data_IF_234122741240
#
_entry.id   IF_234122741240
#
_cell.length_a   1.000
_cell.length_b   1.000
_cell.length_c   1.000
_cell.angle_alpha   90.00
_cell.angle_beta   90.00
_cell.angle_gamma   90.00
#
_symmetry.space_group_name_H-M   'P 1'
#
loop_
_entity.id
_entity.type
_entity.pdbx_description
1 polymer ?
#
# COMPACT_ATOMS: atom_id res chain seq x y z
N UNK A 1 -32.23 -3.39 -18.39
CA UNK A 1 -30.85 -3.07 -18.71
C UNK A 1 -30.00 -3.15 -18.11
N UNK A 2 -28.52 -3.77 -18.18
CA UNK A 2 -27.23 -3.28 -17.76
C UNK A 2 -27.03 -2.10 -17.64
N UNK A 3 -26.93 -1.69 -15.75
CA UNK A 3 -26.34 -0.36 -15.40
C UNK A 3 -25.13 0.02 -16.25
N UNK A 4 -24.69 1.37 -17.23
CA UNK A 4 -24.39 1.62 -17.46
C UNK A 4 -23.54 2.20 -16.92
N UNK A 5 -23.40 1.93 -15.44
CA UNK A 5 -22.42 2.47 -14.68
C UNK A 5 -21.08 1.53 -14.43
N UNK A 6 -19.80 1.67 -14.06
CA UNK A 6 -18.86 0.96 -13.43
C UNK A 6 -19.01 0.26 -12.34
N UNK A 7 -18.13 -1.08 -12.43
CA UNK A 7 -18.68 -2.28 -11.01
C UNK A 7 -18.48 -1.37 -9.77
N UNK A 8 -18.73 -1.79 -8.86
CA UNK A 8 -17.99 -1.18 -7.33
C UNK A 8 -16.69 -1.87 -7.13
N UNK A 9 -16.05 -1.70 -6.91
CA UNK A 9 -14.74 -2.56 -6.26
C UNK A 9 -14.96 -3.41 -5.90
N UNK A 10 -14.00 -4.12 -5.86
CA UNK A 10 -14.09 -5.87 -5.02
C UNK A 10 -12.53 -6.04 -4.21
N UNK A 11 -12.56 -6.90 -3.35
CA UNK A 11 -10.95 -7.23 -2.91
C UNK A 11 -10.38 -8.44 -4.16
N UNK A 12 -10.90 -8.59 -5.46
CA UNK A 12 -9.99 -8.97 -6.23
C UNK A 12 -8.90 -8.49 -6.93
N UNK A 13 -7.93 -9.60 -7.88
CA UNK A 13 -7.64 -11.00 -7.15
C UNK A 13 -6.81 -10.91 -5.65
N UNK A 14 -6.33 -10.21 -4.99
CA UNK A 14 -5.36 -10.37 -3.80
C UNK A 14 -6.93 -9.87 -2.49
N UNK A 15 -6.36 -10.69 -1.71
CA UNK A 15 -7.11 -10.46 -0.72
C UNK A 15 -6.89 -9.85 0.30
N UNK A 16 -7.69 -9.07 1.00
CA UNK A 16 -7.26 -8.18 2.40
C UNK A 16 -6.60 -9.18 3.27
N UNK A 17 -5.67 -8.29 4.33
CA UNK A 17 -4.80 -8.68 5.41
C UNK A 17 -5.91 -8.56 6.71
N UNK A 18 -6.07 -9.50 7.54
CA UNK A 18 -6.48 -9.06 8.74
C UNK A 18 -5.59 -8.24 9.26
N UNK A 19 -6.22 -7.34 10.51
CA UNK A 19 -5.29 -6.53 11.53
C UNK A 19 -4.52 -7.84 12.33
N UNK A 20 -3.54 -7.59 12.91
CA UNK A 20 -2.88 -8.34 13.92
C UNK A 20 -3.83 -7.48 15.60
N UNK A 21 -4.21 -6.67 15.54
CA UNK A 21 -4.97 -5.90 16.60
C UNK A 21 -6.71 -6.44 16.70
N UNK A 22 -7.33 -6.32 14.96
CA UNK A 22 -8.08 -7.25 14.79
C UNK A 22 -8.50 -8.71 15.38
N UNK A 23 -7.85 -9.43 14.79
CA UNK A 23 -7.74 -10.89 15.24
C UNK A 23 -7.21 -11.36 16.71
N UNK A 24 -6.50 -10.82 17.29
CA UNK A 24 -6.15 -10.73 18.83
C UNK A 24 -6.78 -10.20 20.06
N UNK A 25 -7.15 -9.07 19.46
CA UNK A 25 -7.75 -8.19 20.60
C UNK A 25 -6.64 -7.54 21.44
N UNK A 26 -5.17 -7.77 20.80
CA UNK A 26 -3.96 -6.77 21.98
C UNK A 26 -3.54 -5.71 21.84
N UNK A 27 -3.33 -4.78 22.59
CA UNK A 27 -3.28 -3.05 22.25
C UNK A 27 -1.67 -3.09 22.67
N UNK A 28 -0.88 -3.47 22.50
CA UNK A 28 0.58 -4.10 22.67
C UNK A 28 1.05 -2.84 21.40
N UNK A 29 2.45 -2.26 21.86
CA UNK A 29 3.01 -1.74 20.45
C UNK A 29 3.41 -2.40 19.63
N UNK A 30 3.90 -3.49 19.58
CA UNK A 30 4.19 -4.44 18.31
C UNK A 30 2.72 -5.01 18.01
N UNK A 31 1.56 -5.38 18.46
CA UNK A 31 0.43 -5.90 17.88
C UNK A 31 -0.30 -4.58 16.78
N UNK A 32 0.05 -3.27 17.58
CA UNK A 32 -0.41 -1.87 17.04
C UNK A 32 0.12 -2.08 15.74
N UNK A 33 1.67 -1.59 15.74
CA UNK A 33 2.77 -1.23 14.60
C UNK A 33 2.49 -2.16 13.63
N UNK A 34 2.23 -3.84 13.93
CA UNK A 34 2.07 -4.72 13.22
C UNK A 34 0.68 -4.64 12.31
N UNK A 35 -0.30 -3.73 13.18
CA UNK A 35 -1.50 -3.43 12.23
C UNK A 35 -1.38 -2.23 11.16
N UNK A 36 -0.43 -1.54 11.72
CA UNK A 36 -0.60 -0.26 10.80
C UNK A 36 -0.11 -0.65 9.47
N UNK A 37 1.06 -2.11 9.63
CA UNK A 37 1.97 -2.59 8.63
C UNK A 37 0.45 -3.10 7.74
N UNK A 38 0.03 -3.87 8.27
CA UNK A 38 -1.14 -4.53 7.66
C UNK A 38 -1.95 -3.23 6.79
N UNK A 39 -2.20 -2.60 7.35
CA UNK A 39 -2.91 -1.46 6.99
C UNK A 39 -2.52 -0.75 5.58
N UNK A 40 -1.13 -0.61 5.25
CA UNK A 40 -0.22 -0.09 4.78
C UNK A 40 -0.44 -1.18 3.44
N UNK A 41 -0.19 -2.27 3.79
CA UNK A 41 -0.26 -3.27 2.87
C UNK A 41 -1.44 -3.35 2.02
N UNK A 42 -2.55 -3.40 2.72
CA UNK A 42 -4.03 -3.30 2.61
C UNK A 42 -4.56 -2.11 1.08
N UNK A 43 -3.27 -0.80 1.46
CA UNK A 43 -3.42 0.15 0.68
C UNK A 43 -3.17 -0.51 -0.88
N UNK A 44 -2.03 -1.25 -0.47
CA UNK A 44 -0.93 -1.78 -1.45
C UNK A 44 -1.69 -2.72 -2.35
N UNK A 45 -2.89 -4.00 -1.78
CA UNK A 45 -3.05 -4.63 -2.47
C UNK A 45 -4.31 -4.39 -2.91
N UNK A 46 -5.08 -3.07 -2.60
CA UNK A 46 -6.04 -2.36 -2.77
C UNK A 46 -5.80 -1.59 -4.54
N UNK A 47 -4.48 -1.32 -4.42
CA UNK A 47 -4.32 -0.96 -5.67
C UNK A 47 -3.61 -1.99 -6.76
N UNK A 48 -3.01 -2.86 -6.07
CA UNK A 48 -2.99 -4.07 -7.37
C UNK A 48 -4.48 -4.14 -7.97
N UNK A 49 -5.54 -4.73 -7.14
CA UNK A 49 -6.70 -4.78 -7.43
C UNK A 49 -7.28 -3.87 -8.26
N UNK A 50 -7.25 -2.93 -7.94
CA UNK A 50 -8.00 -1.44 -8.78
C UNK A 50 -7.21 -1.50 -10.65
N UNK A 51 -6.02 -1.45 -10.81
CA UNK A 51 -5.49 -1.77 -11.67
C UNK A 51 -5.85 -3.00 -12.51
N UNK A 52 -5.96 -4.16 -11.93
CA UNK A 52 -6.22 -5.71 -12.41
C UNK A 52 -7.62 -5.46 -12.81
N UNK A 53 -8.61 -5.30 -12.14
CA UNK A 53 -10.20 -4.91 -12.64
C UNK A 53 -10.19 -3.79 -13.50
N UNK A 54 -9.42 -3.04 -13.59
CA UNK A 54 -9.93 -1.78 -14.98
C UNK A 54 -8.77 -1.74 -15.89
N UNK A 55 -8.13 -2.53 -16.11
CA UNK A 55 -6.64 -2.45 -17.31
C UNK A 55 -7.63 -2.61 -18.50
N UNK A 56 -8.74 -3.97 -18.44
CA UNK A 56 -9.70 -4.39 -19.37
C UNK A 56 -10.57 -3.47 -19.94
N UNK A 57 -11.04 -2.75 -18.85
CA UNK A 57 -11.96 -2.21 -19.85
C UNK A 57 -11.71 -0.64 -20.05
N UNK A 58 -10.47 -0.06 -20.27
CA UNK A 58 -10.44 1.30 -20.80
C UNK A 58 -9.91 0.97 -22.24
N UNK A 59 -11.11 1.90 -22.59
CA UNK A 59 -10.92 2.33 -24.44
C UNK A 59 -10.56 3.25 -24.56
N UNK A 60 -10.53 4.52 -24.12
CA UNK A 60 -9.80 5.80 -24.09
C UNK A 60 -9.13 6.21 -24.43
N UNK A 61 -7.86 6.94 -24.92
CA UNK A 61 -6.25 6.88 -25.43
C UNK A 61 -5.99 7.59 -23.96
N UNK A 62 -6.78 8.61 -23.73
CA UNK A 62 -6.86 9.97 -22.49
C UNK A 62 -6.66 9.25 -21.21
N UNK A 63 -7.86 8.15 -20.72
CA UNK A 63 -7.93 7.24 -19.95
C UNK A 63 -6.86 6.65 -19.65
N UNK A 64 -6.35 5.72 -20.82
CA UNK A 64 -5.12 4.94 -20.74
C UNK A 64 -3.86 5.75 -20.33
N UNK A 65 -3.51 6.96 -20.74
CA UNK A 65 -2.75 8.27 -20.42
C UNK A 65 -2.82 7.94 -18.90
N UNK A 66 -3.65 8.33 -18.52
CA UNK A 66 -4.06 8.77 -16.82
C UNK A 66 -3.81 7.53 -16.04
N UNK A 67 -4.57 6.46 -16.87
CA UNK A 67 -3.76 5.40 -16.01
C UNK A 67 -2.17 4.76 -15.70
N UNK A 68 -1.75 4.83 -16.53
CA UNK A 68 -0.27 4.14 -16.92
C UNK A 68 0.07 5.28 -16.01
N UNK A 69 -0.41 6.60 -15.58
CA UNK A 69 0.42 7.50 -14.80
C UNK A 69 0.01 6.67 -13.18
N UNK A 70 -1.48 6.20 -12.63
CA UNK A 70 -2.01 5.70 -12.32
C UNK A 70 -1.61 4.36 -11.54
N UNK A 71 -0.78 3.84 -12.48
CA UNK A 71 -0.11 2.38 -11.90
C UNK A 71 1.44 2.83 -11.75
N UNK A 72 1.91 3.58 -12.82
CA UNK A 72 3.88 3.91 -12.03
C UNK A 72 3.71 5.02 -10.82
N UNK A 73 2.93 5.57 -10.22
CA UNK A 73 2.40 5.83 -8.97
C UNK A 73 2.38 4.81 -8.31
N UNK A 74 1.89 3.87 -8.37
CA UNK A 74 1.59 2.25 -7.74
C UNK A 74 2.82 1.63 -7.34
N UNK A 75 3.54 1.70 -7.96
CA UNK A 75 4.67 0.84 -8.29
C UNK A 75 5.60 1.60 -7.43
N UNK A 76 5.87 3.31 -7.96
CA UNK A 76 6.67 3.90 -7.11
C UNK A 76 6.46 3.92 -5.44
N UNK A 77 5.26 3.58 -5.12
CA UNK A 77 5.21 3.88 -3.45
C UNK A 77 4.99 2.14 -2.82
N UNK A 78 4.80 1.29 -3.52
CA UNK A 78 5.67 -0.37 -2.93
C UNK A 78 6.90 -0.53 -2.93
N UNK A 79 7.49 0.31 -4.53
CA UNK A 79 9.06 0.43 -4.01
C UNK A 79 10.05 1.28 -2.87
N UNK A 80 9.22 2.56 -2.66
CA UNK A 80 9.38 3.26 -1.36
C UNK A 80 9.17 2.59 -0.45
N UNK A 81 8.09 2.02 -0.19
CA UNK A 81 7.42 1.64 1.18
C UNK A 81 8.81 0.89 1.59
N UNK A 82 9.14 -0.21 0.69
CA UNK A 82 10.02 -1.59 1.13
C UNK A 82 11.91 -0.84 0.98
N UNK A 83 11.89 -0.34 0.25
CA UNK A 83 13.56 0.67 0.29
C UNK A 83 13.42 1.33 1.65
N UNK A 84 12.67 2.32 2.21
CA UNK A 84 12.26 2.70 3.11
C UNK A 84 12.50 1.80 4.46
N UNK A 85 12.07 0.23 4.36
CA UNK A 85 12.25 -0.83 5.44
C UNK A 85 13.48 -1.24 5.83
N UNK A 86 14.29 -1.39 4.39
CA UNK A 86 15.68 -1.64 4.99
C UNK A 86 16.96 -1.03 5.16
N UNK A 87 16.07 0.16 4.56
CA UNK A 87 17.29 1.79 5.20
C UNK A 87 16.85 2.20 6.17
N UNK A 88 15.74 2.46 6.73
CA UNK A 88 15.41 2.70 8.18
C UNK A 88 14.79 1.81 8.73
N UNK A 89 13.60 1.28 8.74
CA UNK A 89 12.63 0.44 9.56
C UNK A 89 13.65 -0.63 10.50
N UNK A 90 14.18 -1.33 9.43
CA UNK A 90 14.44 -2.99 10.01
C UNK A 90 15.53 -2.44 10.62
N UNK A 91 17.03 -1.73 10.09
CA UNK A 91 18.26 -1.58 10.59
C UNK A 91 17.91 -0.88 12.06
N UNK A 92 17.04 0.13 12.52
CA UNK A 92 16.21 0.57 13.71
C UNK A 92 16.02 -0.25 14.78
N UNK A 93 15.11 -1.23 14.16
CA UNK A 93 14.46 -2.27 14.92
C UNK A 93 15.71 -3.14 15.86
N UNK A 94 16.91 -3.51 14.84
CA UNK A 94 17.78 -4.72 14.99
C UNK A 94 18.78 -3.88 15.95
N UNK A 95 18.82 -2.00 16.01
CA UNK A 95 19.76 -1.28 16.65
C UNK A 95 19.01 -1.45 17.90
N UNK A 96 17.95 -1.10 18.11
CA UNK A 96 17.25 -1.27 19.44
C UNK A 96 16.88 -2.43 20.04
N UNK A 97 17.00 -3.82 19.59
CA UNK A 97 17.05 -4.84 19.93
C UNK A 97 18.78 -5.45 20.43
N UNK A 98 19.56 -4.69 19.87
CA UNK A 98 20.75 -5.24 19.36
C UNK A 98 21.22 -6.18 19.11
N UNK A 99 20.67 -6.92 18.16
CA UNK A 99 20.99 -8.38 17.24
C UNK A 99 20.70 -7.67 15.98
N UNK A 100 20.98 -8.42 15.10
CA UNK A 100 21.29 -8.08 13.49
C UNK A 100 19.92 -9.27 13.06
N UNK A 101 19.82 -8.80 11.65
CA UNK A 101 18.67 -9.89 10.26
C UNK A 101 17.66 -10.45 11.36
N UNK A 102 16.22 -9.60 12.07
CA UNK A 102 15.62 -10.19 12.79
C UNK A 102 14.14 -10.07 11.76
N UNK A 103 14.35 -8.86 10.45
CA UNK A 103 13.74 -8.83 9.43
C UNK A 103 14.31 -9.78 8.15
N UNK A 104 15.38 -10.28 7.79
CA UNK A 104 15.91 -11.11 7.20
C UNK A 104 15.26 -11.80 6.23
N UNK A 105 14.00 -12.56 6.51
CA UNK A 105 13.36 -12.97 5.63
C UNK A 105 12.41 -12.14 4.99
N UNK A 106 11.67 -10.94 5.17
CA UNK A 106 10.88 -9.94 4.75
C UNK A 106 12.05 -9.48 3.80
N UNK A 107 13.33 -9.27 3.60
CA UNK A 107 14.19 -8.35 3.00
C UNK A 107 14.15 -9.37 1.51
N UNK A 108 14.66 -10.69 1.89
CA UNK A 108 14.18 -12.12 1.37
C UNK A 108 13.19 -11.93 0.25
N UNK A 109 12.06 -11.96 1.29
CA UNK A 109 10.74 -11.61 0.26
C UNK A 109 10.68 -10.84 -0.85
N UNK A 110 11.07 -9.62 -0.46
CA UNK A 110 11.00 -8.54 -1.26
C UNK A 110 11.95 -8.73 -2.69
N UNK A 111 13.06 -9.33 -2.83
CA UNK A 111 13.97 -9.65 -4.15
C UNK A 111 12.85 -10.24 -4.21
N UNK A 112 11.79 -11.19 -4.13
CA UNK A 112 11.23 -12.41 -5.04
C UNK A 112 9.97 -11.62 -5.99
N UNK A 113 9.61 -10.48 -5.51
CA UNK A 113 8.58 -9.66 -6.49
C UNK A 113 9.09 -8.30 -6.62
N UNK A 114 9.91 -7.96 -6.29
CA UNK A 114 10.59 -6.70 -7.10
C UNK A 114 11.19 -6.65 -8.25
N UNK A 115 11.96 -8.07 -9.25
CA UNK A 115 12.05 -8.35 -10.23
C UNK A 115 10.66 -7.98 -11.38
N UNK A 116 9.75 -8.80 -10.71
CA UNK A 116 8.61 -8.52 -11.59
C UNK A 116 7.80 -6.63 -11.54
N UNK A 117 8.09 -5.94 -10.66
CA UNK A 117 7.36 -4.82 -10.61
C UNK A 117 8.40 -4.35 -11.35
N UNK A 118 9.58 -4.03 -11.27
CA UNK A 118 10.73 -3.43 -12.54
C UNK A 118 10.54 -3.97 -14.19
N UNK A 119 10.28 -5.16 -14.71
CA UNK A 119 9.67 -5.34 -15.65
C UNK A 119 8.11 -4.88 -16.00
N UNK A 120 7.06 -4.24 -14.85
CA UNK A 120 5.88 -3.71 -15.33
C UNK A 120 6.12 -2.51 -15.67
N UNK A 121 7.32 -1.66 -14.73
CA UNK A 121 7.67 -0.05 -14.61
C UNK A 121 8.12 0.12 -16.43
N UNK A 122 9.03 -1.09 -16.42
CA UNK A 122 9.37 -0.77 -17.92
C UNK A 122 8.71 -0.82 -19.03
N UNK A 123 7.72 -1.61 -18.91
CA UNK A 123 7.02 -2.15 -19.91
C UNK A 123 5.64 -1.11 -20.23
N UNK A 124 5.49 -0.44 -18.86
CA UNK A 124 4.61 0.81 -18.73
C UNK A 124 5.17 2.17 -19.56
N UNK A 125 5.91 2.52 -18.78
CA UNK A 125 7.29 3.71 -19.51
C UNK A 125 7.40 3.18 -21.58
N UNK A 126 7.75 2.38 -21.84
CA UNK A 126 7.83 1.74 -23.11
C UNK A 126 6.42 2.07 -23.89
N UNK A 127 5.52 1.43 -23.37
CA UNK A 127 3.93 1.63 -24.49
C UNK A 127 3.17 2.62 -23.84
N UNK A 128 3.88 3.08 -22.82
CA UNK A 128 2.81 4.82 -22.49
C UNK A 128 0.93 4.02 -22.88
N UNK A 129 0.33 5.40 -23.18
CA UNK A 129 -0.91 4.81 -23.72
C UNK A 129 -1.35 3.51 -24.45
N UNK A 130 -0.46 3.17 -25.04
CA UNK A 130 -0.68 2.27 -25.94
C UNK A 130 -0.29 0.73 -25.49
N UNK A 131 -0.61 0.44 -24.02
CA UNK A 131 -0.25 -0.40 -23.16
C UNK A 131 -1.31 -1.44 -23.79
N UNK A 132 -0.84 -3.43 -23.81
CA UNK A 132 -2.07 -4.24 -24.00
C UNK A 132 -2.33 -4.26 -22.22
N UNK A 133 -3.97 -4.80 -22.16
CA UNK A 133 -4.19 -4.95 -21.07
C UNK A 133 -4.09 -6.21 -20.48
N UNK A 134 -3.92 -7.31 -21.58
CA UNK A 134 -3.36 -8.77 -21.26
C UNK A 134 -2.09 -9.00 -20.94
N UNK A 135 -1.03 -7.87 -21.46
CA UNK A 135 0.18 -8.22 -21.23
C UNK A 135 0.29 -7.44 -19.86
N UNK A 136 -0.22 -6.52 -19.27
CA UNK A 136 -0.05 -5.71 -18.20
C UNK A 136 -0.11 -6.71 -17.01
N UNK A 137 -1.43 -7.38 -17.37
CA UNK A 137 -2.36 -8.32 -16.87
C UNK A 137 -1.32 -9.43 -16.17
N UNK A 138 -0.87 -10.45 -17.26
CA UNK A 138 -0.07 -11.23 -17.27
C UNK A 138 0.99 -10.93 -16.54
N UNK A 139 2.02 -9.71 -16.74
CA UNK A 139 3.19 -9.08 -16.15
C UNK A 139 2.67 -9.62 -15.03
N UNK A 140 1.74 -8.36 -14.25
CA UNK A 140 1.36 -8.56 -12.71
C UNK A 140 1.47 -9.89 -12.53
N UNK A 141 0.45 -11.30 -12.71
CA UNK A 141 0.24 -12.15 -12.28
C UNK A 141 1.86 -13.30 -12.06
N UNK A 142 3.37 -12.57 -12.37
CA UNK A 142 4.17 -12.93 -12.27
C UNK A 142 4.93 -12.97 -11.14
N UNK A 143 4.05 -11.79 -10.25
CA UNK A 143 4.82 -11.55 -9.22
C UNK A 143 3.50 -11.21 -7.86
N UNK A 144 2.64 -11.59 -8.38
CA UNK A 144 1.41 -11.30 -7.50
C UNK A 144 1.56 -12.23 -6.51
N UNK A 145 1.96 -13.65 -6.45
CA UNK A 145 2.05 -14.75 -5.33
C UNK A 145 3.00 -13.95 -4.59
N UNK A 146 4.08 -13.81 -5.18
CA UNK A 146 5.17 -13.43 -4.22
C UNK A 146 4.74 -12.42 -3.36
N UNK A 147 4.18 -11.19 -3.89
CA UNK A 147 3.77 -9.90 -3.01
C UNK A 147 2.96 -9.99 -2.34
N UNK A 148 1.80 -11.07 -2.63
CA UNK A 148 0.41 -11.49 -1.62
C UNK A 148 1.37 -12.16 -0.29
N UNK A 149 2.23 -12.57 -0.63
CA UNK A 149 2.74 -13.65 0.20
C UNK A 149 3.71 -12.82 1.57
N UNK A 150 4.25 -11.75 1.33
CA UNK A 150 4.95 -11.02 1.72
C UNK A 150 4.44 -9.99 1.89
N UNK A 151 3.36 -9.31 1.82
CA UNK A 151 2.10 -8.59 2.71
C UNK A 151 1.60 -9.23 3.73
N UNK A 152 1.54 -10.47 3.49
CA UNK A 152 0.39 -11.35 4.26
C UNK A 152 1.99 -11.66 5.68
N UNK A 153 2.96 -12.18 5.60
CA UNK A 153 3.35 -12.44 6.42
C UNK A 153 4.71 -11.33 7.56
N UNK A 154 4.64 -10.35 7.00
CA UNK A 154 5.55 -9.16 7.34
C UNK A 154 4.91 -8.37 8.66
N UNK A 155 3.46 -8.45 8.72
CA UNK A 155 2.99 -7.99 9.59
C UNK A 155 2.85 -9.45 11.03
N UNK A 156 3.06 -10.11 10.57
CA UNK A 156 3.46 -11.39 11.73
C UNK A 156 4.47 -11.26 12.32
N UNK A 157 5.37 -11.37 11.46
CA UNK A 157 7.01 -10.92 11.73
C UNK A 157 7.15 -9.81 12.81
N UNK A 158 6.44 -9.02 12.51
CA UNK A 158 6.98 -7.62 13.11
C UNK A 158 6.15 -7.53 14.40
N UNK A 159 4.77 -8.13 14.60
CA UNK A 159 4.21 -8.61 15.99
C UNK A 159 5.29 -9.50 16.95
N UNK A 160 5.86 -10.49 16.34
CA UNK A 160 6.91 -11.39 16.55
C UNK A 160 8.02 -10.75 17.36
N UNK A 161 8.39 -9.69 17.14
CA UNK A 161 9.25 -8.93 17.58
C UNK A 161 8.94 -8.59 18.99
N UNK A 162 7.91 -8.24 19.64
CA UNK A 162 7.72 -8.31 20.66
C UNK A 162 8.87 -8.96 21.90
N UNK A 163 8.72 -10.64 21.34
CA UNK A 163 9.75 -11.65 21.98
C UNK A 163 11.09 -11.30 22.46
N UNK A 164 11.93 -9.96 21.60
CA UNK A 164 13.06 -9.51 21.53
C UNK A 164 13.08 -7.97 22.28
N UNK A 165 12.03 -7.61 22.76
CA UNK A 165 11.53 -6.57 23.63
C UNK A 165 11.89 -6.75 25.34
N UNK A 166 12.88 -6.40 26.03
CA UNK A 166 12.76 -6.82 27.81
C UNK A 166 12.49 -5.16 28.37
N UNK A 167 12.37 -5.95 29.68
CA UNK A 167 12.54 -4.66 30.94
C UNK A 167 13.44 -3.88 30.53
N UNK A 168 14.71 -4.69 30.57
CA UNK A 168 15.80 -3.72 30.67
C UNK A 168 16.39 -3.36 29.13
N UNK A 169 15.49 -4.10 27.92
CA UNK A 169 16.09 -3.21 27.03
C UNK A 169 14.50 -3.30 26.10
N UNK A 170 14.10 -2.44 26.49
CA UNK A 170 12.42 -2.20 25.74
C UNK A 170 12.58 -1.56 23.94
N UNK A 171 12.00 -1.82 22.97
CA UNK A 171 11.96 -1.38 21.90
C UNK A 171 10.84 -0.91 21.70
N UNK A 172 11.02 0.96 21.64
CA UNK A 172 9.99 1.35 21.01
C UNK A 172 9.96 1.22 19.97
N UNK A 173 9.02 0.04 19.16
CA UNK A 173 8.38 0.39 17.88
C UNK A 173 8.00 1.22 17.52
N UNK A 174 7.09 1.79 18.07
CA UNK A 174 5.88 2.82 17.04
C UNK A 174 6.94 3.97 17.12
N UNK A 175 7.81 4.23 18.12
CA UNK A 175 8.48 5.49 17.72
C UNK A 175 9.50 5.29 16.53
N UNK A 176 9.87 4.24 16.74
CA UNK A 176 11.20 3.87 15.26
C UNK A 176 10.35 4.11 14.09
N UNK A 177 9.05 3.41 14.26
CA UNK A 177 8.21 3.45 13.14
C UNK A 177 8.04 4.88 12.30
N UNK A 178 7.48 5.56 13.57
CA UNK A 178 6.87 7.17 13.23
C UNK A 178 7.97 8.00 12.43
N UNK A 179 9.61 7.85 13.34
CA UNK A 179 10.33 8.49 12.94
C UNK A 179 11.19 8.33 11.36
N UNK A 180 11.22 6.65 11.15
CA UNK A 180 11.26 5.94 10.05
C UNK A 180 10.37 6.57 8.66
N UNK A 181 9.07 6.49 9.04
CA UNK A 181 7.64 7.14 8.01
C UNK A 181 7.98 8.46 7.98
N UNK A 182 8.41 9.19 9.05
CA UNK A 182 8.60 10.51 8.67
C UNK A 182 9.64 11.11 7.63
N UNK A 183 11.04 10.00 7.51
CA UNK A 183 11.87 10.46 6.43
C UNK A 183 11.83 10.36 5.18
N UNK A 184 10.49 8.84 5.10
CA UNK A 184 10.00 9.08 3.57
C UNK A 184 9.43 10.03 2.98
N UNK A 185 8.79 10.48 3.48
CA UNK A 185 7.99 12.30 3.08
C UNK A 185 8.70 12.80 2.60
N UNK A 186 8.79 13.34 1.51
CA UNK A 186 9.65 14.46 0.37
C UNK A 186 8.11 15.01 -0.94
N UNK A 187 8.51 16.05 -0.79
CA UNK A 187 7.39 16.83 -2.25
C UNK A 187 7.07 15.84 -3.34
N UNK A 188 7.98 15.29 -3.99
CA UNK A 188 7.42 14.61 -5.02
C UNK A 188 7.06 13.31 -4.84
N UNK A 189 7.47 12.83 -3.32
CA UNK A 189 6.60 11.90 -3.07
C UNK A 189 4.94 11.84 -2.53
N UNK A 190 4.72 13.26 -1.72
CA UNK A 190 3.75 13.84 -1.47
C UNK A 190 2.51 13.44 -2.68
N UNK A 191 3.38 14.23 -3.84
CA UNK A 191 2.59 14.64 -5.41
C UNK A 191 2.02 13.96 -6.32
N UNK A 192 3.00 12.86 -6.01
CA UNK A 192 3.31 12.04 -7.17
C UNK A 192 2.89 10.42 -6.59
N UNK A 193 2.62 10.25 -5.80
CA UNK A 193 2.52 8.49 -5.27
C UNK A 193 2.07 7.88 -3.98
N UNK A 194 1.99 9.66 -2.83
CA UNK A 194 1.10 9.21 -1.65
C UNK A 194 -0.52 9.24 -1.68
N UNK A 195 -0.86 9.61 -2.61
CA UNK A 195 -2.11 9.17 -2.84
C UNK A 195 -2.49 8.11 -3.28
N UNK A 196 -1.64 7.30 -3.87
CA UNK A 196 -2.16 5.65 -3.95
C UNK A 196 -2.34 5.56 -2.68
N UNK A 197 -1.18 5.31 -1.80
CA UNK A 197 -1.61 5.14 -0.02
C UNK A 197 -3.13 5.79 0.33
N UNK A 198 -3.65 6.91 0.57
CA UNK A 198 -4.56 7.30 0.97
C UNK A 198 -5.47 7.33 0.41
N UNK A 199 -5.86 7.07 -0.70
CA UNK A 199 -6.96 7.07 -1.75
C UNK A 199 -7.02 5.20 -2.05
N UNK A 200 -6.07 4.37 -1.86
CA UNK A 200 -6.24 2.75 -1.65
C UNK A 200 -6.77 2.22 -0.12
N UNK A 201 -6.94 2.94 0.85
CA UNK A 201 -6.82 2.51 2.36
C UNK A 201 -8.25 3.09 2.64
N UNK A 202 -9.66 1.92 2.49
CA UNK A 202 -10.36 1.89 2.65
C UNK A 202 -10.58 1.91 4.47
N UNK A 203 -11.45 2.72 5.16
CA UNK A 203 -11.29 2.38 6.69
C UNK A 203 -12.81 3.23 7.26
N UNK A 204 -13.63 3.23 6.56
CA UNK A 204 -15.03 3.00 7.30
C UNK A 204 -15.76 1.37 7.62
N UNK A 205 -15.56 0.58 6.42
CA UNK A 205 -15.90 -0.57 6.81
C UNK A 205 -14.98 -1.77 7.55
N UNK A 206 -13.85 -1.51 6.47
CA UNK A 206 -12.98 -2.32 6.80
C UNK A 206 -12.54 -3.01 8.27
N UNK A 207 -12.46 -3.84 8.96
CA UNK A 207 -12.73 -4.30 10.13
C UNK A 207 -14.10 -3.48 11.12
N UNK A 208 -15.05 -3.79 10.53
CA UNK A 208 -15.71 -2.40 11.44
C UNK A 208 -15.78 -1.36 11.55
N UNK A 209 -15.08 -0.61 10.74
CA UNK A 209 -14.54 0.76 10.48
C UNK A 209 -13.30 1.26 12.20
N UNK A 210 -13.04 0.36 12.52
CA UNK A 210 -12.46 0.34 13.60
C UNK A 210 -10.50 1.43 13.61
N UNK A 211 -10.55 1.73 12.06
CA UNK A 211 -9.67 2.01 11.85
C UNK A 211 -9.70 3.72 11.78
N UNK A 212 -11.16 4.16 11.09
CA UNK A 212 -11.54 5.00 11.06
C UNK A 212 -11.28 6.67 11.30
N UNK A 213 -10.68 7.06 11.23
CA UNK A 213 -9.82 8.41 11.46
C UNK A 213 -8.73 8.60 12.89
N UNK A 214 -8.63 6.55 12.99
CA UNK A 214 -7.11 6.44 13.62
C UNK A 214 -5.70 6.22 12.89
N UNK A 215 -6.13 5.70 11.95
CA UNK A 215 -4.77 5.29 10.82
C UNK A 215 -5.38 5.45 9.41
N UNK A 216 -4.34 6.20 8.78
CA UNK A 216 -3.11 7.47 9.56
C UNK A 216 -3.61 8.17 10.06
N UNK A 217 -2.61 8.66 10.78
CA UNK A 217 -3.38 9.80 12.37
C UNK A 217 -3.19 11.23 11.66
N UNK A 218 -4.16 11.28 10.67
CA UNK A 218 -4.70 12.82 9.65
C UNK A 218 -5.66 13.35 10.48
N UNK A 219 -6.03 14.21 11.26
CA UNK A 219 -7.34 15.23 11.28
C UNK A 219 -7.40 16.36 10.97
N UNK A 220 -8.62 16.68 10.72
CA UNK A 220 -9.04 18.05 10.37
C UNK A 220 -8.40 18.62 8.97
N UNK A 221 -7.24 19.62 9.03
CA UNK A 221 -7.25 20.48 7.76
C UNK A 221 -5.72 19.50 7.42
N UNK A 222 -5.04 18.46 8.07
CA UNK A 222 -4.59 17.61 7.11
C UNK A 222 -4.91 16.33 6.41
N UNK A 223 -5.64 16.52 7.47
CA UNK A 223 -6.90 14.93 6.50
C UNK A 223 -7.24 15.56 5.20
N UNK A 224 -7.66 17.02 5.07
CA UNK A 224 -8.69 17.27 4.34
C UNK A 224 -7.55 17.58 3.09
N UNK A 225 -6.53 18.18 3.32
CA UNK A 225 -5.09 18.29 2.48
C UNK A 225 -4.74 17.24 1.77
N UNK A 226 -4.36 16.12 2.66
CA UNK A 226 -3.95 14.68 2.14
C UNK A 226 -5.22 14.49 0.95
N UNK A 227 -6.03 14.36 1.83
CA UNK A 227 -7.34 12.80 0.99
C UNK A 227 -8.04 14.35 -0.39
N UNK A 228 -7.59 15.26 -0.39
CA UNK A 228 -8.61 16.38 -1.57
C UNK A 228 -8.00 17.13 -2.37
N UNK A 229 -6.72 18.20 -1.38
CA UNK A 229 -5.98 18.38 -2.15
C UNK A 229 -4.96 18.34 -2.75
N UNK A 230 -4.63 17.66 -2.70
CA UNK A 230 -3.29 17.18 -3.17
C UNK A 230 -3.62 16.02 -4.30
N UNK A 231 -4.66 15.40 -4.28
CA UNK A 231 -4.93 14.54 -5.07
C UNK A 231 -5.86 15.28 -6.36
N UNK A 232 -5.71 16.84 -5.88
CA UNK A 232 -6.20 18.01 -7.51
C UNK A 232 -5.05 17.41 -8.18
N UNK A 233 -3.80 17.75 -7.95
CA UNK A 233 -2.79 17.38 -8.46
C UNK A 233 -2.79 15.77 -9.57
N UNK A 234 -2.77 15.87 -10.38
CA UNK A 234 -2.68 14.64 -11.54
C UNK A 234 -4.05 13.97 -11.30
N UNK A 235 -5.17 14.77 -10.78
CA UNK A 235 -6.59 14.46 -10.97
C UNK A 235 -6.97 13.40 -11.32
N UNK A 236 -6.57 13.33 -12.82
CA UNK A 236 -7.36 12.20 -14.34
C UNK A 236 -6.68 10.84 -13.57
N UNK A 237 -5.15 10.43 -12.80
CA UNK A 237 -4.56 9.36 -12.41
C UNK A 237 -5.54 8.75 -10.65
N UNK A 238 -6.31 10.06 -10.04
CA UNK A 238 -6.23 9.21 -8.87
C UNK A 238 -7.88 8.46 -8.93
N UNK A 239 -8.60 8.70 -9.93
CA UNK A 239 -10.09 8.42 -10.29
C UNK A 239 -9.67 6.56 -10.65
N UNK A 240 -8.66 6.18 -10.34
CA UNK A 240 -8.84 4.85 -10.62
C UNK A 240 -8.06 3.97 -9.22
N UNK A 241 -8.39 4.82 -8.18
CA UNK A 241 -8.13 4.24 -6.68
C UNK A 241 -9.20 3.80 -6.34
N UNK A 242 -9.13 3.06 -5.41
CA UNK A 242 -10.35 1.94 -4.58
C UNK A 242 -11.68 2.65 -3.71
N UNK A 243 -10.69 3.36 -2.98
CA UNK A 243 -11.45 4.65 -2.43
C UNK A 243 -12.18 6.12 -2.58
N UNK A 244 -13.05 6.65 -1.64
CA UNK A 244 -13.52 8.09 -1.38
C UNK A 244 -12.38 9.05 -1.04
N UNK A 245 -12.31 9.85 -1.03
CA UNK A 245 -11.65 10.94 -0.03
C UNK A 245 -12.13 10.42 1.36
N UNK A 246 -13.38 10.09 1.66
CA UNK A 246 -13.48 10.11 3.22
C UNK A 246 -12.96 7.89 3.57
N UNK A 247 -12.80 7.54 3.02
CA UNK A 247 -11.86 6.22 3.02
C UNK A 247 -12.94 5.45 3.43
N UNK A 248 -14.18 5.36 2.41
CA UNK A 248 -15.09 4.34 1.37
C UNK A 248 -14.89 3.71 0.33
N UNK A 249 -14.99 2.59 0.22
CA UNK A 249 -14.51 1.97 -0.83
C UNK A 249 -15.93 2.90 -2.18
N UNK A 250 -15.08 2.56 -3.56
CA UNK A 250 -16.41 3.08 -4.35
C UNK A 250 -16.16 2.44 -5.61
N UNK A 251 -17.21 3.08 -6.40
CA UNK A 251 -17.42 2.42 -7.87
C UNK A 251 -15.68 2.48 -8.52
N UNK A 252 -15.48 1.55 -9.62
CA UNK A 252 -13.79 1.41 -10.23
C UNK A 252 -14.40 3.20 -11.14
N UNK A 253 -13.97 3.35 -11.85
CA UNK A 253 -13.76 4.75 -12.63
C UNK A 253 -14.09 4.32 -14.40
N UNK A 254 -13.79 2.76 -14.55
CA UNK A 254 -14.42 2.10 -16.17
C UNK A 254 -14.59 0.54 -15.91
#
# INVERSE_FOLDING_TARGET
MPSNEPPMYSDTPLALIPTPKFQTGRDDPFTIEASHMALSHNAFIRGFNTIYQQAPRLCERADKTDFVGYCLAWIDCVATHHHYEETELFPNINKAAGQTALMEDAVHEHEAFMGGMERLKTYLLEEGADFSSTELIATMDEFKEPLHRHLTSEPVAIAALANHSTQDKPIDILAIADAAGKKQVNLSFVFNTLPVFFLNMETVEFEGGMWHGVFPPLKGVARFIMNRAVPMWHSGRWRFVSCSPDGEAKRLAV
#
